data_IF_954489390929
#
_entry.id   IF_954489390929
#
_cell.length_a   1.000
_cell.length_b   1.000
_cell.length_c   1.000
_cell.angle_alpha   90.00
_cell.angle_beta   90.00
_cell.angle_gamma   90.00
#
_symmetry.space_group_name_H-M   'P 1'
#
loop_
_entity.id
_entity.type
_entity.pdbx_description
1 polymer ?
#
# COMPACT_ATOMS: atom_id res chain seq x y z
N UNK A 1 -3.40 -69.44 38.31
CA UNK A 1 -2.45 -69.80 37.48
C UNK A 1 -2.54 -68.69 36.33
N UNK A 2 -1.72 -67.65 36.26
CA UNK A 2 -1.71 -66.24 35.65
C UNK A 2 -1.20 -66.67 34.07
N UNK A 3 -2.36 -65.92 33.45
CA UNK A 3 -1.75 -65.83 31.68
C UNK A 3 -1.52 -64.41 31.65
N UNK A 4 -0.06 -64.01 31.21
CA UNK A 4 0.65 -62.72 31.06
C UNK A 4 0.26 -62.72 29.94
N UNK A 5 -0.16 -60.73 29.44
CA UNK A 5 -0.31 -60.12 28.47
C UNK A 5 0.68 -60.38 26.75
N UNK A 6 -0.05 -59.89 26.02
CA UNK A 6 0.58 -59.64 24.56
C UNK A 6 -0.34 -58.56 23.98
N UNK A 7 -0.23 -57.23 24.22
CA UNK A 7 -0.37 -55.80 23.67
C UNK A 7 -0.16 -55.96 22.63
N UNK A 8 -0.14 -56.20 21.02
CA UNK A 8 0.19 -56.00 19.68
C UNK A 8 0.36 -54.00 19.45
N UNK A 9 1.56 -53.58 19.92
CA UNK A 9 2.31 -52.15 19.62
C UNK A 9 2.02 -52.32 17.88
N UNK A 10 1.13 -51.73 17.86
CA UNK A 10 1.16 -51.15 16.08
C UNK A 10 2.73 -50.13 15.86
N UNK A 11 3.74 -50.33 15.49
CA UNK A 11 4.46 -50.04 14.68
C UNK A 11 4.21 -49.06 13.58
N UNK A 12 3.83 -47.57 13.74
CA UNK A 12 3.44 -46.59 12.89
C UNK A 12 4.86 -46.43 12.29
N UNK A 13 5.33 -47.11 10.86
CA UNK A 13 6.30 -47.14 9.72
C UNK A 13 6.37 -45.25 9.16
N UNK A 14 7.42 -44.90 10.17
CA UNK A 14 8.01 -43.57 9.76
C UNK A 14 8.70 -43.91 8.47
N UNK A 15 8.31 -44.03 7.76
CA UNK A 15 8.83 -43.52 6.20
C UNK A 15 9.57 -41.62 6.14
N UNK A 16 10.60 -41.78 6.92
CA UNK A 16 11.53 -40.84 6.39
C UNK A 16 11.61 -40.32 4.89
N UNK A 17 10.33 -39.28 4.14
CA UNK A 17 10.47 -38.53 2.69
C UNK A 17 11.74 -38.39 2.29
N UNK A 18 12.82 -39.12 1.77
CA UNK A 18 14.43 -38.71 1.13
C UNK A 18 13.70 -37.36 0.18
N UNK A 19 14.34 -36.10 0.94
CA UNK A 19 14.19 -34.61 0.20
C UNK A 19 14.74 -35.19 -1.47
N UNK A 20 14.61 -35.42 -2.36
CA UNK A 20 14.77 -35.38 -3.95
C UNK A 20 15.57 -33.78 -4.35
N UNK A 21 16.68 -33.43 -4.06
CA UNK A 21 17.31 -32.63 -4.92
C UNK A 21 17.09 -32.91 -6.12
N UNK A 22 16.23 -32.43 -6.47
CA UNK A 22 16.29 -32.16 -8.23
C UNK A 22 16.78 -30.82 -8.56
N UNK A 23 18.24 -31.05 -9.38
CA UNK A 23 19.44 -30.25 -9.73
C UNK A 23 18.68 -29.64 -11.16
N UNK A 24 17.82 -28.62 -10.73
CA UNK A 24 17.08 -27.75 -12.21
C UNK A 24 17.85 -27.17 -12.31
N UNK A 25 18.29 -26.90 -14.43
CA UNK A 25 18.69 -26.23 -15.42
C UNK A 25 18.32 -24.72 -14.21
N UNK A 26 19.40 -24.24 -14.38
CA UNK A 26 19.25 -22.77 -14.16
C UNK A 26 18.64 -21.78 -15.42
N UNK A 27 17.45 -21.71 -15.33
CA UNK A 27 16.78 -20.91 -16.39
C UNK A 27 16.85 -19.29 -16.31
N UNK A 28 17.55 -19.48 -14.94
CA UNK A 28 17.75 -17.85 -14.45
C UNK A 28 19.01 -17.54 -14.58
N UNK A 29 20.11 -17.49 -15.80
CA UNK A 29 21.17 -17.21 -15.32
C UNK A 29 21.16 -15.50 -14.49
N UNK A 30 21.60 -15.59 -13.45
CA UNK A 30 22.10 -14.20 -12.49
C UNK A 30 22.98 -13.08 -13.45
N UNK A 31 23.53 -13.64 -13.90
CA UNK A 31 24.46 -12.20 -14.48
C UNK A 31 23.57 -11.09 -15.55
N UNK A 32 22.85 -12.34 -15.91
CA UNK A 32 21.69 -12.13 -17.25
C UNK A 32 20.70 -11.05 -16.54
N UNK A 33 19.77 -12.10 -15.89
CA UNK A 33 18.33 -11.09 -15.64
C UNK A 33 18.85 -10.19 -14.50
N UNK A 34 19.46 -10.37 -13.68
CA UNK A 34 19.09 -9.73 -12.00
C UNK A 34 19.35 -8.12 -12.34
N UNK A 35 19.95 -7.49 -13.16
CA UNK A 35 20.52 -5.99 -13.91
C UNK A 35 18.30 -5.59 -13.97
N UNK A 36 18.30 -6.48 -15.18
CA UNK A 36 16.39 -5.92 -15.43
C UNK A 36 15.34 -6.05 -14.33
N UNK A 37 15.66 -7.34 -13.72
CA UNK A 37 14.76 -7.25 -12.37
C UNK A 37 15.03 -6.42 -11.83
N UNK A 38 15.98 -5.66 -10.96
CA UNK A 38 16.70 -4.72 -10.04
C UNK A 38 15.65 -4.09 -10.62
N UNK A 39 15.59 -2.99 -12.14
CA UNK A 39 15.62 -2.13 -12.37
C UNK A 39 13.82 -2.37 -12.39
N UNK A 40 13.17 -3.51 -12.70
CA UNK A 40 11.91 -3.75 -12.48
C UNK A 40 11.11 -3.27 -10.88
N UNK A 41 12.20 -3.83 -10.04
CA UNK A 41 11.81 -3.82 -8.54
C UNK A 41 12.28 -2.46 -8.42
N UNK A 42 12.86 -2.05 -8.67
CA UNK A 42 13.10 -0.23 -8.01
C UNK A 42 12.09 0.30 -8.57
N UNK A 43 11.59 0.48 -9.85
CA UNK A 43 10.65 1.28 -10.46
C UNK A 43 9.26 0.65 -9.37
N UNK A 44 8.92 -0.75 -9.16
CA UNK A 44 7.47 -0.82 -8.52
C UNK A 44 7.85 -0.62 -6.99
N UNK A 45 9.01 0.32 -6.79
CA UNK A 45 9.03 0.56 -4.90
C UNK A 45 9.40 -0.73 -3.81
N UNK A 46 10.36 -1.45 -4.26
CA UNK A 46 10.54 -2.67 -3.72
C UNK A 46 9.67 -3.58 -3.38
N UNK A 47 8.08 -3.54 -4.26
CA UNK A 47 6.79 -4.39 -3.53
C UNK A 47 7.68 -5.88 -3.46
N UNK A 48 6.72 -7.22 -2.99
CA UNK A 48 6.90 -8.31 -2.93
C UNK A 48 6.67 -9.27 -4.25
N UNK A 49 7.60 -10.16 -4.56
CA UNK A 49 7.42 -11.18 -5.70
C UNK A 49 5.92 -11.18 -5.93
N UNK A 50 5.07 -11.56 -4.58
CA UNK A 50 3.37 -11.57 -5.28
C UNK A 50 2.79 -10.51 -6.61
N UNK A 51 3.54 -9.50 -5.38
CA UNK A 51 3.13 -8.18 -6.44
C UNK A 51 3.17 -8.01 -7.33
N UNK A 52 4.80 -8.09 -7.73
CA UNK A 52 5.43 -7.62 -8.45
C UNK A 52 5.35 -8.62 -9.78
N UNK A 53 5.20 -9.81 -9.39
CA UNK A 53 5.05 -10.75 -10.57
C UNK A 53 3.89 -10.17 -11.43
N UNK A 54 2.59 -10.02 -11.40
CA UNK A 54 1.71 -9.50 -12.08
C UNK A 54 1.67 -8.58 -13.13
N UNK A 55 2.83 -7.40 -12.84
CA UNK A 55 3.05 -5.85 -13.47
C UNK A 55 3.85 -5.97 -13.98
N UNK A 56 4.82 -7.13 -13.88
CA UNK A 56 6.39 -6.89 -15.05
C UNK A 56 5.28 -6.85 -16.52
N UNK A 57 4.43 -7.41 -16.56
CA UNK A 57 3.95 -7.06 -18.40
C UNK A 57 3.43 -6.01 -18.64
N UNK A 58 3.02 -5.07 -17.30
CA UNK A 58 2.61 -3.52 -18.23
C UNK A 58 3.82 -2.69 -18.11
N UNK A 59 4.45 -3.05 -17.09
CA UNK A 59 6.02 -2.31 -17.00
C UNK A 59 6.94 -2.44 -17.78
N UNK A 60 6.79 -3.48 -18.33
CA UNK A 60 7.65 -3.37 -19.72
C UNK A 60 6.77 -2.88 -21.13
N UNK A 61 5.87 -3.31 -20.86
CA UNK A 61 4.76 -2.77 -22.06
C UNK A 61 5.41 -1.22 -22.12
N UNK A 62 5.11 -0.29 -20.61
CA UNK A 62 5.00 0.79 -20.72
C UNK A 62 6.25 1.92 -21.15
N UNK A 63 7.25 0.88 -20.44
CA UNK A 63 8.61 1.12 -20.49
C UNK A 63 9.44 0.75 -21.78
N UNK A 64 8.76 0.25 -22.89
CA UNK A 64 8.88 0.49 -23.95
C UNK A 64 8.26 1.14 -24.80
N UNK A 65 6.97 1.64 -24.40
CA UNK A 65 6.73 2.49 -25.51
C UNK A 65 7.76 3.72 -25.35
N UNK A 66 7.91 4.34 -23.75
CA UNK A 66 9.26 5.21 -23.36
C UNK A 66 10.28 5.52 -24.19
N UNK A 67 10.74 4.71 -24.40
CA UNK A 67 12.25 3.57 -24.99
C UNK A 67 13.26 3.82 -23.47
N UNK A 68 12.66 3.42 -22.34
CA UNK A 68 13.21 3.58 -21.31
C UNK A 68 13.55 1.79 -20.87
N UNK A 69 13.41 0.67 -21.92
CA UNK A 69 13.81 -0.83 -21.64
C UNK A 69 14.98 -1.04 -23.14
N UNK A 70 15.94 -0.98 -22.98
CA UNK A 70 17.00 -1.69 -23.88
C UNK A 70 17.00 -3.19 -23.79
N UNK A 71 16.66 -3.81 -23.06
CA UNK A 71 17.15 -5.35 -22.88
C UNK A 71 16.26 -6.36 -24.38
N UNK A 72 17.04 -7.36 -24.36
CA UNK A 72 16.70 -8.19 -25.85
C UNK A 72 14.70 -8.36 -25.20
N UNK A 73 14.27 -8.89 -26.40
CA UNK A 73 12.83 -9.55 -26.15
C UNK A 73 12.69 -11.17 -25.59
N UNK A 74 14.18 -11.72 -25.83
CA UNK A 74 14.14 -13.12 -25.02
C UNK A 74 14.12 -12.54 -23.43
N UNK A 75 14.66 -11.52 -22.88
CA UNK A 75 14.57 -10.99 -21.55
C UNK A 75 13.23 -10.63 -20.76
N UNK A 76 12.63 -9.94 -21.66
CA UNK A 76 11.17 -10.41 -21.33
C UNK A 76 9.81 -11.36 -21.43
N UNK A 77 10.28 -12.17 -21.96
CA UNK A 77 9.68 -13.52 -22.24
C UNK A 77 10.49 -14.46 -21.21
N UNK A 78 11.48 -14.08 -20.46
CA UNK A 78 11.96 -14.88 -19.08
C UNK A 78 11.12 -14.03 -17.99
N UNK A 79 11.46 -12.45 -17.82
CA UNK A 79 10.88 -11.71 -16.61
C UNK A 79 9.15 -12.06 -16.51
N UNK A 80 8.68 -12.43 -17.62
CA UNK A 80 6.92 -11.99 -17.69
C UNK A 80 6.43 -14.11 -17.04
N UNK A 81 7.39 -14.95 -17.63
CA UNK A 81 6.78 -15.83 -17.22
C UNK A 81 7.92 -16.57 -15.06
N UNK A 82 8.25 -15.75 -14.68
CA UNK A 82 9.00 -15.80 -13.83
C UNK A 82 8.06 -15.77 -12.38
N UNK A 83 8.08 -16.93 -11.76
CA UNK A 83 7.35 -17.18 -10.50
C UNK A 83 7.77 -16.09 -9.37
N UNK A 84 6.60 -15.77 -8.46
CA UNK A 84 6.54 -14.97 -7.22
C UNK A 84 7.83 -15.31 -6.45
N UNK A 85 7.70 -16.37 -6.25
CA UNK A 85 8.88 -17.22 -5.37
C UNK A 85 10.13 -17.26 -6.01
N UNK A 86 10.32 -17.32 -7.15
CA UNK A 86 11.62 -17.33 -8.04
C UNK A 86 12.27 -15.98 -7.98
N UNK A 87 11.48 -14.55 -7.54
CA UNK A 87 11.43 -13.41 -7.78
C UNK A 87 12.37 -12.74 -6.51
N UNK A 88 11.09 -13.58 -4.91
CA UNK A 88 11.66 -12.59 -3.83
C UNK A 88 12.98 -13.91 -3.73
N UNK A 89 13.61 -14.91 -4.37
CA UNK A 89 14.83 -15.72 -4.03
C UNK A 89 15.49 -15.14 -4.61
N UNK A 90 15.36 -14.18 -6.30
CA UNK A 90 16.24 -13.70 -6.43
C UNK A 90 16.98 -12.17 -5.64
N UNK A 91 16.03 -12.00 -5.27
CA UNK A 91 16.03 -10.60 -4.76
C UNK A 91 16.59 -10.48 -3.33
N UNK A 92 16.94 -12.09 -2.61
CA UNK A 92 17.55 -11.74 -1.93
C UNK A 92 18.93 -11.11 -1.37
N UNK A 93 19.29 -11.59 -1.89
CA UNK A 93 21.56 -11.12 -2.07
C UNK A 93 20.72 -9.40 -2.08
N UNK A 94 20.03 -8.59 -2.91
CA UNK A 94 19.99 -7.36 -2.79
C UNK A 94 19.54 -6.75 -1.59
N UNK A 95 18.50 -7.34 -1.23
CA UNK A 95 17.53 -7.17 0.02
C UNK A 95 18.39 -7.18 1.27
N UNK A 96 19.65 -7.97 1.42
CA UNK A 96 20.36 -8.08 1.90
C UNK A 96 21.52 -6.72 2.21
N UNK A 97 21.96 -6.41 0.82
CA UNK A 97 22.96 -5.55 0.80
C UNK A 97 22.21 -4.03 1.43
N UNK A 98 21.01 -3.92 1.05
CA UNK A 98 20.08 -2.60 1.00
C UNK A 98 19.82 -2.89 2.85
N UNK A 99 19.32 -3.67 3.50
CA UNK A 99 19.33 -3.76 4.86
C UNK A 99 20.81 -2.86 5.57
N UNK A 100 20.90 -1.78 5.37
CA UNK A 100 21.34 -1.17 6.35
C UNK A 100 21.32 -1.99 8.17
N UNK A 101 22.98 -1.85 8.22
CA UNK A 101 23.04 -2.88 9.96
C UNK A 101 22.80 -2.03 10.96
N UNK A 102 21.62 -0.75 11.05
CA UNK A 102 20.84 -0.84 12.22
C UNK A 102 20.35 -1.49 12.89
N UNK A 103 20.35 -1.31 14.13
CA UNK A 103 20.23 -2.03 14.94
C UNK A 103 17.92 -0.83 15.68
N UNK A 104 17.65 -1.31 14.60
CA UNK A 104 16.26 -0.59 14.76
C UNK A 104 15.54 -1.52 15.93
N UNK A 105 15.34 -0.50 16.91
CA UNK A 105 14.62 -0.65 18.35
C UNK A 105 13.16 -1.22 17.83
N UNK A 106 12.33 -0.15 16.75
CA UNK A 106 11.23 -0.54 16.43
C UNK A 106 11.20 -1.67 15.29
N UNK A 107 11.21 -2.91 15.78
CA UNK A 107 10.51 -3.84 14.48
C UNK A 107 8.86 -3.01 14.00
N UNK A 108 8.13 -2.89 12.85
CA UNK A 108 7.35 -3.03 12.22
C UNK A 108 6.16 -3.66 12.63
N UNK A 109 5.47 -3.88 13.56
CA UNK A 109 4.81 -4.38 14.02
C UNK A 109 4.77 -6.17 14.17
N UNK A 110 5.37 -7.20 14.49
CA UNK A 110 4.76 -8.65 14.67
C UNK A 110 3.97 -8.74 13.66
N UNK A 111 3.45 -9.47 12.64
CA UNK A 111 2.15 -10.05 12.64
C UNK A 111 1.31 -11.35 13.30
N UNK A 112 0.81 -10.76 14.44
CA UNK A 112 0.18 -11.69 15.55
C UNK A 112 -1.30 -10.77 16.06
N UNK A 113 -2.48 -10.75 15.75
CA UNK A 113 -3.81 -10.66 16.40
C UNK A 113 -4.43 -10.78 15.13
N UNK A 114 -5.27 -12.10 15.02
CA UNK A 114 -6.59 -12.11 13.70
C UNK A 114 -7.12 -13.62 14.93
N UNK A 115 -7.71 -13.09 15.37
CA UNK A 115 -9.20 -14.00 15.77
C UNK A 115 -10.23 -12.91 15.73
N UNK A 116 -11.48 -13.13 15.23
CA UNK A 116 -12.46 -12.79 15.43
C UNK A 116 -12.72 -11.19 14.48
N UNK A 117 -13.89 -11.84 13.38
CA UNK A 117 -14.43 -10.81 12.62
C UNK A 117 -15.56 -10.43 13.26
N UNK A 118 -15.92 -8.88 13.53
CA UNK A 118 -17.76 -8.11 13.27
C UNK A 118 -17.57 -6.61 12.56
N UNK A 119 -17.93 -7.07 11.39
CA UNK A 119 -18.63 -5.81 10.59
C UNK A 119 -19.80 -6.39 10.25
N UNK A 120 -20.91 -5.59 11.30
CA UNK A 120 -21.97 -5.58 10.55
C UNK A 120 -22.99 -4.65 9.05
N UNK A 121 -22.03 -4.97 8.29
CA UNK A 121 -22.23 -4.75 6.99
C UNK A 121 -24.00 -4.97 6.52
N UNK A 122 -24.94 -4.19 7.16
CA UNK A 122 -26.29 -4.04 6.58
C UNK A 122 -26.15 -3.63 5.36
N UNK A 123 -25.61 -2.45 4.76
CA UNK A 123 -25.98 -1.69 3.66
C UNK A 123 -25.01 -1.46 2.93
N UNK A 124 -23.79 -2.35 3.36
CA UNK A 124 -22.36 -1.74 2.16
C UNK A 124 -22.02 -2.97 1.46
N UNK A 125 -22.16 -2.74 -0.26
CA UNK A 125 -21.64 -3.70 -1.22
C UNK A 125 -20.13 -3.65 -1.33
N UNK A 126 -19.28 -4.71 -0.71
CA UNK A 126 -17.84 -4.68 -1.20
C UNK A 126 -17.95 -4.22 -2.38
N UNK A 127 -18.62 -5.01 -3.03
CA UNK A 127 -19.01 -5.58 -4.90
C UNK A 127 -18.92 -4.52 -5.50
N UNK A 128 -19.23 -2.89 -5.30
CA UNK A 128 -18.88 -1.86 -6.14
C UNK A 128 -18.30 -0.41 -5.52
N UNK A 129 -17.97 -0.21 -6.07
CA UNK A 129 -16.48 1.33 -6.19
C UNK A 129 -17.77 2.32 -5.51
N UNK A 130 -17.17 2.90 -4.61
CA UNK A 130 -17.82 4.29 -4.13
C UNK A 130 -17.88 3.98 -2.59
N UNK A 131 -17.28 3.01 -1.52
CA UNK A 131 -17.41 3.42 -0.62
C UNK A 131 -15.67 3.48 -0.11
N UNK A 132 -15.77 4.02 0.90
CA UNK A 132 -14.41 5.02 1.17
C UNK A 132 -13.74 4.49 2.35
N UNK A 133 -13.05 3.98 2.76
CA UNK A 133 -12.79 4.37 4.57
C UNK A 133 -11.26 5.69 4.55
N UNK A 134 -11.74 6.05 5.35
CA UNK A 134 -11.05 7.28 5.72
C UNK A 134 -10.37 7.47 6.91
N UNK A 135 -8.94 7.85 7.27
CA UNK A 135 -8.00 8.37 8.14
C UNK A 135 -7.31 9.25 8.36
N UNK A 136 -6.52 9.88 9.16
CA UNK A 136 -5.38 10.48 9.51
C UNK A 136 -4.05 10.10 9.78
N UNK A 137 -3.41 10.83 9.37
CA UNK A 137 -1.96 10.55 9.94
C UNK A 137 -0.94 12.03 10.33
N UNK A 138 -0.56 12.07 11.20
CA UNK A 138 0.30 13.29 11.76
C UNK A 138 1.38 13.24 10.97
N UNK A 139 2.45 14.31 10.17
CA UNK A 139 3.53 14.62 9.98
C UNK A 139 4.15 15.39 11.33
N UNK A 140 3.92 15.23 12.19
CA UNK A 140 4.59 15.67 13.70
C UNK A 140 6.26 15.46 14.15
N UNK A 141 6.88 14.35 13.42
CA UNK A 141 8.27 14.11 13.51
C UNK A 141 8.01 13.31 14.79
N UNK A 142 9.28 13.88 15.63
CA UNK A 142 9.13 12.71 16.97
C UNK A 142 8.63 13.59 18.21
N UNK A 143 8.04 14.90 17.68
CA UNK A 143 7.56 15.80 18.70
C UNK A 143 5.79 16.03 18.31
N UNK A 144 4.80 15.90 19.24
CA UNK A 144 3.81 16.46 19.11
C UNK A 144 2.94 17.25 19.16
N UNK A 145 3.57 18.34 19.83
CA UNK A 145 3.65 19.33 20.17
C UNK A 145 3.67 20.61 19.18
N UNK A 146 2.74 21.75 18.67
CA UNK A 146 2.81 22.54 17.77
C UNK A 146 1.66 22.29 16.80
N UNK A 147 1.73 23.21 15.86
CA UNK A 147 1.15 22.98 14.16
C UNK A 147 1.74 21.96 13.51
N UNK A 148 1.34 21.33 12.86
CA UNK A 148 2.29 20.39 11.99
C UNK A 148 0.96 19.98 10.99
N UNK A 149 1.17 19.49 9.78
CA UNK A 149 0.54 19.08 8.70
C UNK A 149 -0.04 17.28 8.92
N UNK A 150 -1.23 17.64 8.74
CA UNK A 150 -2.18 15.91 8.83
C UNK A 150 -1.82 15.32 7.26
N UNK A 151 -1.81 14.08 6.69
CA UNK A 151 -1.78 13.56 5.58
C UNK A 151 -3.00 12.92 5.70
N UNK A 152 -4.41 12.95 4.86
CA UNK A 152 -5.99 12.25 4.74
C UNK A 152 -5.49 11.57 4.03
N UNK A 153 -5.73 10.09 3.85
CA UNK A 153 -6.04 9.09 2.91
C UNK A 153 -7.87 8.59 2.99
N UNK A 154 -8.10 8.08 1.91
CA UNK A 154 -9.66 7.71 1.34
C UNK A 154 -9.23 6.73 0.28
N UNK A 155 -9.37 5.31 0.80
CA UNK A 155 -9.39 4.43 0.17
C UNK A 155 -10.41 3.76 -0.23
N UNK A 156 -10.77 3.07 -1.49
CA UNK A 156 -12.36 2.42 -2.03
C UNK A 156 -12.23 0.91 -1.41
N UNK A 157 -13.02 0.82 -0.71
CA UNK A 157 -13.08 -0.61 -0.22
C UNK A 157 -13.12 -1.93 -1.18
N UNK A 158 -13.57 -1.52 -2.56
CA UNK A 158 -14.14 -2.81 -3.87
C UNK A 158 -12.58 -2.47 -4.31
N UNK A 159 -12.07 -1.77 -4.89
CA UNK A 159 -11.00 -1.76 -5.47
C UNK A 159 -9.65 -1.27 -5.24
N UNK A 160 -9.67 -1.14 -4.07
CA UNK A 160 -8.64 -0.40 -3.20
C UNK A 160 -7.82 0.98 -4.14
N UNK A 161 -8.84 2.03 -4.09
CA UNK A 161 -8.36 3.25 -5.05
C UNK A 161 -7.82 4.21 -3.82
N UNK A 162 -7.04 5.03 -4.13
CA UNK A 162 -6.39 5.61 -2.69
C UNK A 162 -6.63 6.85 -3.39
N UNK A 163 -6.45 8.10 -2.71
CA UNK A 163 -7.05 9.58 -2.77
C UNK A 163 -6.00 9.83 -1.60
N UNK A 164 -5.10 11.13 -2.01
CA UNK A 164 -4.22 11.38 -0.75
C UNK A 164 -4.38 12.75 -0.62
N UNK A 165 -4.48 13.49 0.45
CA UNK A 165 -4.26 14.68 0.60
C UNK A 165 -3.66 15.23 1.97
N UNK A 166 -2.85 16.01 1.91
CA UNK A 166 -2.29 16.74 2.93
C UNK A 166 -2.89 18.01 3.16
N UNK A 167 -3.26 18.04 4.49
CA UNK A 167 -3.81 19.11 5.40
C UNK A 167 -3.22 20.30 6.37
N UNK A 168 -3.17 21.26 6.31
CA UNK A 168 -2.27 22.08 7.24
C UNK A 168 -2.45 21.76 8.74
N UNK A 169 -3.81 21.38 8.86
CA UNK A 169 -3.87 20.97 10.50
C UNK A 169 -5.26 19.67 10.26
N UNK A 170 -5.78 19.31 11.54
CA UNK A 170 -6.75 18.64 12.10
C UNK A 170 -7.87 18.93 11.98
N UNK A 171 -7.97 20.22 11.98
CA UNK A 171 -9.19 21.20 11.90
C UNK A 171 -10.42 19.80 11.02
N UNK A 172 -11.78 19.85 11.86
CA UNK A 172 -13.26 19.63 10.80
C UNK A 172 -13.10 20.47 9.35
N UNK A 173 -12.25 21.81 9.37
CA UNK A 173 -12.94 22.20 7.61
C UNK A 173 -11.41 21.91 7.27
N UNK A 174 -10.50 21.95 7.29
CA UNK A 174 -9.32 21.46 6.99
C UNK A 174 -9.09 20.01 6.39
N UNK A 175 -9.98 18.91 7.23
CA UNK A 175 -10.23 17.67 6.88
C UNK A 175 -11.48 17.85 5.80
N UNK A 176 -12.41 18.63 5.59
CA UNK A 176 -13.56 18.74 4.94
C UNK A 176 -12.93 18.75 3.48
N UNK A 177 -12.40 20.36 3.67
CA UNK A 177 -11.80 20.45 2.30
C UNK A 177 -10.93 19.95 1.41
N UNK A 178 -10.20 19.56 2.43
CA UNK A 178 -9.36 18.01 1.27
C UNK A 178 -9.93 16.69 1.38
N UNK A 179 -11.12 16.45 1.60
CA UNK A 179 -12.37 15.53 1.21
C UNK A 179 -13.06 16.05 -0.11
N UNK A 180 -13.17 17.31 -0.03
CA UNK A 180 -14.13 17.49 -1.22
C UNK A 180 -12.62 17.93 -2.64
N UNK A 181 -11.74 18.22 -2.04
CA UNK A 181 -10.56 18.24 -2.78
C UNK A 181 -10.21 16.39 -3.37
N UNK A 182 -10.52 16.06 -2.82
CA UNK A 182 -9.94 14.50 -3.54
C UNK A 182 -10.99 13.73 -3.77
N UNK A 183 -12.49 13.88 -3.77
CA UNK A 183 -13.70 13.74 -4.51
C UNK A 183 -13.47 14.15 -5.98
N UNK A 184 -13.40 15.19 -5.95
CA UNK A 184 -13.29 15.58 -7.55
C UNK A 184 -12.43 15.13 -8.40
N UNK A 185 -11.60 14.28 -8.09
CA UNK A 185 -10.37 13.30 -8.76
C UNK A 185 -11.37 12.12 -9.56
N UNK A 186 -12.33 11.74 -8.66
CA UNK A 186 -12.79 10.83 -8.95
C UNK A 186 -13.45 10.44 -10.22
N UNK A 187 -13.71 8.99 -11.06
CA UNK A 187 -14.46 9.45 -11.97
C UNK A 187 -15.09 8.28 -11.64
N UNK A 188 -15.62 8.21 -10.80
CA UNK A 188 -17.19 7.21 -10.33
C UNK A 188 -17.94 8.01 -8.82
N UNK A 189 -18.52 8.17 -8.46
CA UNK A 189 -19.42 9.00 -6.97
C UNK A 189 -18.95 8.15 -5.74
N UNK A 190 -18.53 8.94 -5.15
CA UNK A 190 -18.94 7.84 -3.48
C UNK A 190 -20.36 7.99 -2.95
N UNK A 191 -20.39 6.80 -2.65
CA UNK A 191 -21.61 6.05 -2.35
C UNK A 191 -21.46 6.50 -0.46
N UNK A 192 -20.46 5.75 0.32
CA UNK A 192 -19.96 5.80 1.64
C UNK A 192 -18.98 5.96 2.19
N UNK A 193 -18.89 6.53 2.89
CA UNK A 193 -17.36 7.12 3.98
C UNK A 193 -17.63 6.42 5.10
N UNK A 194 -16.43 5.66 5.51
CA UNK A 194 -16.24 5.23 7.21
C UNK A 194 -14.97 5.79 7.45
N UNK A 195 -14.95 6.20 8.35
CA UNK A 195 -14.12 6.74 9.34
C UNK A 195 -13.75 6.10 10.67
N UNK A 196 -13.15 6.33 11.43
CA UNK A 196 -12.94 6.12 12.86
C UNK A 196 -12.97 7.13 13.89
N UNK A 197 -13.34 6.88 15.24
CA UNK A 197 -14.12 7.82 16.18
C UNK A 197 -13.01 9.10 16.53
N UNK A 198 -12.42 9.97 15.41
CA UNK A 198 -11.55 11.13 15.52
C UNK A 198 -12.31 12.55 15.71
N UNK A 199 -12.53 13.41 16.33
CA UNK A 199 -13.17 14.73 16.63
C UNK A 199 -12.94 15.23 14.88
N UNK A 200 -11.91 15.08 14.36
CA UNK A 200 -11.52 16.03 12.99
C UNK A 200 -12.67 15.04 11.56
N UNK A 201 -13.35 14.11 12.03
CA UNK A 201 -14.62 13.31 11.14
C UNK A 201 -15.72 13.17 11.70
N UNK A 202 -15.94 13.48 12.82
CA UNK A 202 -16.94 13.24 13.91
C UNK A 202 -17.93 14.47 14.27
N UNK A 203 -17.98 15.29 13.38
CA UNK A 203 -18.40 16.69 13.43
C UNK A 203 -19.58 17.19 12.57
N UNK A 204 -20.50 18.03 12.75
CA UNK A 204 -21.64 18.86 12.09
C UNK A 204 -21.16 19.01 10.70
N UNK A 205 -19.89 19.79 10.20
CA UNK A 205 -19.48 19.95 8.97
C UNK A 205 -19.62 18.76 7.90
N UNK A 206 -18.63 18.29 8.32
CA UNK A 206 -18.65 16.50 7.77
C UNK A 206 -20.26 15.61 7.13
N UNK A 207 -20.74 15.85 8.39
CA UNK A 207 -22.30 14.91 8.52
C UNK A 207 -23.30 15.73 7.76
N UNK A 208 -23.29 16.94 7.41
CA UNK A 208 -24.34 17.77 6.87
C UNK A 208 -23.52 17.70 5.51
N UNK A 209 -22.27 17.56 5.29
CA UNK A 209 -21.98 17.67 3.33
C UNK A 209 -22.71 16.36 3.49
N UNK A 210 -22.31 14.92 3.90
CA UNK A 210 -22.41 14.13 3.73
C UNK A 210 -24.31 13.66 3.35
N UNK A 211 -24.72 14.59 4.04
CA UNK A 211 -26.38 14.32 3.73
C UNK A 211 -26.64 15.08 2.78
N UNK A 212 -26.16 16.43 2.11
CA UNK A 212 -26.47 17.17 1.31
C UNK A 212 -26.08 16.40 -0.01
N UNK A 213 -24.92 15.43 0.07
CA UNK A 213 -23.98 14.57 -1.33
C UNK A 213 -25.34 13.19 -1.21
N UNK A 214 -25.64 13.16 -0.05
CA UNK A 214 -26.58 11.91 -0.26
C UNK A 214 -25.36 10.72 -0.24
N UNK A 215 -24.10 10.87 0.62
CA UNK A 215 -23.32 9.76 0.92
C UNK A 215 -23.77 8.98 2.22
N UNK A 216 -23.59 7.87 2.32
CA UNK A 216 -23.73 7.42 3.68
C UNK A 216 -22.61 7.49 4.42
N UNK A 217 -22.78 8.00 5.81
CA UNK A 217 -21.65 8.05 6.69
C UNK A 217 -21.80 6.96 7.80
N UNK A 218 -20.56 6.68 8.13
CA UNK A 218 -20.47 5.25 9.07
C UNK A 218 -19.34 5.92 9.89
N UNK A 219 -19.35 5.44 11.27
CA UNK A 219 -17.99 5.25 12.03
C UNK A 219 -17.73 4.10 12.63
N UNK A 220 -16.31 3.56 12.54
CA UNK A 220 -16.28 2.07 13.90
C UNK A 220 -16.91 2.26 15.31
N UNK A 221 -17.11 1.06 15.60
CA UNK A 221 -17.30 1.55 17.17
C UNK A 221 -16.48 1.76 18.10
N UNK A 222 -16.71 2.68 19.01
CA UNK A 222 -15.90 2.74 20.09
C UNK A 222 -15.82 1.42 21.32
N UNK A 223 -14.53 1.26 21.53
CA UNK A 223 -13.52 -0.08 22.07
C UNK A 223 -13.11 -0.80 21.72
N UNK A 224 -13.15 -0.96 20.36
CA UNK A 224 -12.27 -2.43 19.76
C UNK A 224 -11.08 -1.57 19.04
N UNK A 225 -9.99 -1.73 19.85
CA UNK A 225 -8.30 -1.68 19.34
C UNK A 225 -7.89 -2.25 18.08
N UNK A 226 -9.00 -3.14 17.82
CA UNK A 226 -8.38 -4.02 16.14
C UNK A 226 -8.60 -3.82 14.84
N UNK A 227 -9.13 -2.41 14.70
CA UNK A 227 -8.99 -2.07 13.52
C UNK A 227 -8.00 -1.31 13.05
N UNK A 228 -7.25 -0.33 13.62
CA UNK A 228 -6.01 -0.04 13.60
C UNK A 228 -5.13 -0.46 12.89
N UNK A 229 -4.86 -1.98 12.70
CA UNK A 229 -3.75 -2.88 12.52
C UNK A 229 -4.27 -2.73 11.02
N UNK A 230 -4.86 -2.63 10.06
CA UNK A 230 -5.42 -2.60 8.50
C UNK A 230 -5.18 -0.96 8.59
N UNK A 231 -5.52 -0.25 9.06
CA UNK A 231 -6.14 1.24 8.84
C UNK A 231 -3.63 1.41 9.00
N UNK A 232 -3.37 1.37 10.17
CA UNK A 232 -2.06 1.46 9.97
C UNK A 232 -1.16 1.04 8.89
N UNK A 233 -1.63 -0.16 8.00
CA UNK A 233 -0.61 -0.70 6.76
C UNK A 233 -1.36 0.09 6.02
N UNK A 234 -2.95 0.73 5.79
CA UNK A 234 -2.93 1.40 4.44
C UNK A 234 -2.03 2.75 4.61
N UNK A 235 -2.04 3.31 5.64
CA UNK A 235 -1.50 4.51 5.90
C UNK A 235 0.38 4.71 5.53
N UNK A 236 0.66 3.34 6.01
CA UNK A 236 2.16 3.10 5.82
C UNK A 236 2.28 3.25 4.50
N UNK A 237 1.35 2.43 3.51
CA UNK A 237 1.67 2.01 2.06
C UNK A 237 1.45 3.14 1.34
N UNK A 238 0.58 4.37 1.84
CA UNK A 238 0.08 5.08 1.05
C UNK A 238 0.65 6.72 1.44
N UNK A 239 0.96 7.24 2.43
CA UNK A 239 1.55 8.14 3.33
C UNK A 239 3.18 7.90 3.67
N UNK A 240 2.86 7.34 4.64
CA UNK A 240 4.41 7.00 5.12
C UNK A 240 5.63 6.61 4.18
N UNK A 241 5.53 5.52 3.63
CA UNK A 241 6.25 5.32 2.25
C UNK A 241 6.47 6.29 1.65
N UNK A 242 5.93 7.58 0.99
CA UNK A 242 6.16 8.13 0.24
C UNK A 242 6.82 9.58 1.05
N UNK A 243 6.43 9.87 1.97
CA UNK A 243 6.52 10.99 2.77
C UNK A 243 7.60 10.89 4.30
N UNK A 244 7.36 9.21 4.64
CA UNK A 244 8.38 9.16 5.50
C UNK A 244 7.89 9.81 7.12
N UNK A 245 8.90 9.66 8.25
CA UNK A 245 8.35 10.12 9.47
C UNK A 245 9.01 11.63 9.46
N UNK A 246 8.80 12.86 8.40
CA UNK A 246 9.32 14.06 9.07
C UNK A 246 8.31 14.48 9.55
N UNK A 247 8.84 15.65 10.23
CA UNK A 247 7.58 17.13 10.78
C UNK A 247 7.59 18.04 9.70
N UNK A 248 6.21 18.30 9.10
CA UNK A 248 5.73 19.29 8.05
C UNK A 248 4.96 20.12 8.45
N UNK A 249 5.31 21.51 8.43
CA UNK A 249 4.75 22.46 9.22
C UNK A 249 4.40 23.78 8.56
N UNK A 250 5.55 23.99 7.48
CA UNK A 250 5.80 25.58 6.83
C UNK A 250 4.56 24.70 5.60
N UNK A 251 4.19 25.93 5.19
CA UNK A 251 3.61 26.26 3.33
C UNK A 251 4.09 25.56 2.35
N UNK A 252 5.91 25.88 2.74
CA UNK A 252 6.58 25.53 1.71
C UNK A 252 6.66 23.80 1.92
N UNK A 253 7.06 23.61 2.93
CA UNK A 253 6.77 21.78 3.12
C UNK A 253 5.40 21.28 2.31
N UNK A 254 4.49 22.19 2.97
CA UNK A 254 3.30 21.01 2.50
C UNK A 254 2.86 21.14 1.45
N UNK A 255 3.34 22.02 0.53
CA UNK A 255 3.25 22.23 -0.91
C UNK A 255 4.25 21.29 -2.24
N UNK A 256 5.20 21.02 -1.16
CA UNK A 256 6.37 19.92 -1.86
C UNK A 256 5.46 18.51 -1.28
N UNK A 257 4.95 18.98 -0.07
CA UNK A 257 4.75 16.95 0.08
C UNK A 257 3.33 17.09 -0.38
N UNK A 258 2.27 17.63 -0.94
CA UNK A 258 1.27 17.24 -1.55
C UNK A 258 1.57 17.57 -3.03
N UNK A 259 2.93 17.85 -3.68
CA UNK A 259 3.23 17.35 -5.37
C UNK A 259 3.53 15.72 -4.82
N UNK A 260 4.02 15.39 -3.83
CA UNK A 260 4.52 13.78 -3.58
C UNK A 260 3.52 12.96 -4.01
N UNK A 261 2.34 13.39 -2.78
CA UNK A 261 1.01 12.78 -2.68
C UNK A 261 0.79 12.90 -4.17
N UNK A 262 0.55 13.86 -4.92
CA UNK A 262 -0.65 13.65 -6.10
C UNK A 262 0.64 12.51 -7.28
N UNK A 263 1.45 12.72 -6.94
CA UNK A 263 2.69 12.00 -7.95
C UNK A 263 2.31 10.34 -7.42
N UNK A 264 2.70 9.88 -6.49
CA UNK A 264 1.95 8.76 -5.34
C UNK A 264 0.67 8.01 -5.58
N UNK A 265 -0.25 9.33 -5.47
CA UNK A 265 -1.73 9.02 -5.74
C UNK A 265 -1.78 7.61 -7.27
N UNK A 266 -1.15 8.40 -8.42
CA UNK A 266 -1.01 7.92 -9.71
C UNK A 266 -0.14 6.79 -9.78
N UNK A 267 0.66 6.93 -9.23
CA UNK A 267 1.97 5.51 -8.80
C UNK A 267 0.92 4.23 -8.54
N UNK A 268 0.42 4.82 -7.12
CA UNK A 268 -0.46 3.52 -6.35
C UNK A 268 -1.59 3.12 -7.54
N UNK A 269 -2.54 4.09 -8.03
CA UNK A 269 -3.45 3.35 -8.24
C UNK A 269 -3.34 2.18 -9.87
N UNK A 270 -2.41 3.52 -10.90
CA UNK A 270 -1.80 2.58 -11.64
C UNK A 270 -1.13 1.78 -12.02
N UNK A 271 -0.29 1.97 -11.10
CA UNK A 271 1.22 0.75 -11.38
C UNK A 271 1.74 0.43 -9.96
N UNK A 272 1.29 0.39 -9.31
CA UNK A 272 0.94 -0.63 -8.13
C UNK A 272 0.08 -1.72 -7.55
N UNK A 273 0.46 -2.71 -7.70
CA UNK A 273 -0.34 -4.00 -7.49
C UNK A 273 -0.42 -4.26 -5.98
N UNK A 274 -1.84 -4.71 -5.51
CA UNK A 274 -2.24 -4.75 -4.32
C UNK A 274 -3.50 -6.37 -4.12
N UNK A 275 -2.97 -7.13 -3.26
CA UNK A 275 -4.33 -8.19 -3.31
C UNK A 275 -5.13 -8.04 -1.60
N UNK A 276 -6.23 -8.21 -2.36
CA UNK A 276 -7.13 -8.48 -1.47
C UNK A 276 -7.46 -10.06 -0.89
N UNK A 277 -7.61 -10.23 0.15
CA UNK A 277 -8.04 -11.09 1.06
C UNK A 277 -9.46 -11.48 0.64
N UNK A 278 -9.38 -12.75 0.37
CA UNK A 278 -10.58 -13.44 0.04
C UNK A 278 -11.46 -14.46 1.39
N UNK A 279 -10.96 -15.20 1.60
CA UNK A 279 -11.22 -16.04 2.94
C UNK A 279 -10.23 -16.09 3.83
N UNK A 280 -10.68 -16.34 5.13
CA UNK A 280 -9.61 -16.69 5.77
C UNK A 280 -10.59 -17.84 6.17
N UNK A 281 -9.67 -19.17 6.66
CA UNK A 281 -10.09 -20.79 7.09
C UNK A 281 -9.23 -20.94 8.47
N UNK A 282 -9.76 -20.98 9.78
CA UNK A 282 -9.27 -21.54 10.87
C UNK A 282 -9.20 -23.19 10.94
N UNK A 283 -8.24 -23.50 10.81
CA UNK A 283 -7.88 -25.22 11.03
C UNK A 283 -6.74 -25.60 12.01
N UNK A 284 -7.79 -25.47 13.42
CA UNK A 284 -7.14 -25.66 14.57
C UNK A 284 -6.35 -24.29 15.21
N UNK A 285 -5.30 -24.36 15.29
CA UNK A 285 -4.39 -23.10 15.70
C UNK A 285 -4.35 -22.10 14.90
N UNK A 286 -4.42 -22.70 13.32
CA UNK A 286 -3.75 -22.21 12.56
C UNK A 286 -4.78 -21.38 11.21
N UNK A 287 -5.01 -19.97 10.98
CA UNK A 287 -5.70 -19.29 9.95
C UNK A 287 -4.70 -19.06 8.63
N UNK A 288 -5.24 -19.98 8.07
CA UNK A 288 -4.96 -20.37 6.74
C UNK A 288 -5.73 -18.64 5.69
N UNK A 289 -5.03 -17.80 5.11
CA UNK A 289 -5.95 -16.96 4.35
C UNK A 289 -5.78 -16.88 2.91
N UNK A 290 -6.61 -16.61 1.95
CA UNK A 290 -6.81 -17.08 0.66
C UNK A 290 -6.82 -15.36 0.27
N UNK A 291 -6.28 -15.24 -0.77
CA UNK A 291 -5.80 -13.61 -1.46
C UNK A 291 -5.92 -14.02 -2.60
N UNK A 292 -7.09 -13.13 -3.13
CA UNK A 292 -6.58 -12.54 -4.95
C UNK A 292 -5.25 -13.00 -5.42
N UNK A 293 -5.43 -12.61 -7.18
CA UNK A 293 -4.40 -11.85 -7.42
C UNK A 293 -4.11 -10.88 -7.31
N UNK A 294 -2.96 -10.16 -7.61
CA UNK A 294 -2.86 -8.55 -7.32
C UNK A 294 -2.87 -7.94 -8.35
N UNK A 295 -3.70 -6.92 -8.46
CA UNK A 295 -3.95 -6.35 -9.20
C UNK A 295 -3.75 -4.33 -8.85
N UNK A 296 -4.18 -4.01 -9.88
CA UNK A 296 -3.89 -2.78 -9.32
C UNK A 296 -5.47 -1.74 -9.24
N UNK A 297 -5.17 -0.61 -9.07
CA UNK A 297 -6.34 -0.42 -8.45
C UNK A 297 -7.18 -0.21 -9.70
N UNK A 298 -6.66 0.64 -10.67
CA UNK A 298 -7.19 1.00 -11.86
C UNK A 298 -7.64 -0.26 -12.57
N UNK A 299 -6.93 -1.91 -12.56
CA UNK A 299 -7.36 -2.71 -12.92
C UNK A 299 -8.28 -3.69 -12.32
N UNK A 300 -8.57 -2.85 -11.54
CA UNK A 300 -9.74 -4.02 -10.36
C UNK A 300 -10.96 -3.48 -11.31
N UNK A 301 -10.71 -1.92 -11.19
CA UNK A 301 -11.93 -0.44 -11.76
C UNK A 301 -12.39 -0.96 -12.75
N UNK A 302 -11.89 -1.39 -13.56
CA UNK A 302 -11.66 -2.02 -15.31
C UNK A 302 -12.44 -3.50 -15.37
N UNK A 303 -11.97 -4.16 -14.64
CA UNK A 303 -12.63 -5.36 -14.41
C UNK A 303 -14.08 -5.75 -13.93
N UNK A 304 -14.82 -4.59 -12.92
CA UNK A 304 -15.81 -4.33 -12.60
C UNK A 304 -17.03 -4.35 -14.06
N UNK A 305 -16.51 -4.07 -14.99
CA UNK A 305 -17.45 -3.26 -16.08
C UNK A 305 -18.07 -2.22 -15.94
N UNK A 306 -17.95 -1.68 -14.64
CA UNK A 306 -19.13 -0.27 -14.57
C UNK A 306 -18.91 0.99 -14.83
N UNK A 307 -17.57 0.66 -15.86
CA UNK A 307 -17.60 2.28 -16.17
C UNK A 307 -18.16 2.54 -17.82
N UNK A 308 -18.48 3.36 -18.11
CA UNK A 308 -18.65 4.15 -19.28
C UNK A 308 -17.49 4.57 -20.35
N UNK A 309 -17.46 4.67 -21.24
CA UNK A 309 -16.96 4.60 -21.84
C UNK A 309 -15.99 5.98 -22.03
N UNK A 310 -16.66 6.89 -21.66
CA UNK A 310 -16.09 8.16 -21.45
C UNK A 310 -15.23 8.13 -19.92
N UNK A 311 -16.14 7.06 -19.06
CA UNK A 311 -14.31 7.39 -18.03
C UNK A 311 -13.49 6.01 -18.28
N UNK A 312 -13.83 5.44 -18.78
CA UNK A 312 -12.66 4.54 -19.25
C UNK A 312 -11.69 5.14 -20.00
N UNK A 313 -12.00 6.04 -21.09
CA UNK A 313 -11.35 6.97 -21.70
C UNK A 313 -10.14 8.03 -20.83
N UNK A 314 -10.93 8.45 -19.92
CA UNK A 314 -10.43 9.70 -18.78
C UNK A 314 -9.15 8.31 -17.93
N UNK A 315 -9.81 7.60 -17.65
CA UNK A 315 -8.74 6.54 -16.94
C UNK A 315 -7.59 5.96 -17.58
N UNK A 316 -7.22 5.77 -18.92
CA UNK A 316 -6.77 5.35 -20.26
C UNK A 316 -5.53 6.82 -20.23
N UNK A 317 -6.57 7.82 -20.58
CA UNK A 317 -5.86 9.53 -20.53
C UNK A 317 -4.46 9.19 -19.65
N UNK A 318 -4.58 9.18 -18.41
CA UNK A 318 -3.85 8.78 -17.02
C UNK A 318 -2.53 8.01 -17.28
N UNK A 319 -3.42 6.38 -17.79
CA UNK A 319 -2.84 5.61 -17.55
C UNK A 319 -1.28 5.58 -19.10
N UNK A 320 -1.93 6.41 -20.42
CA UNK A 320 -0.86 6.12 -21.28
C UNK A 320 0.42 7.43 -21.35
N UNK A 321 -0.65 8.33 -20.33
CA UNK A 321 0.51 9.99 -20.55
C UNK A 321 1.36 9.35 -18.97
N UNK A 322 1.67 8.50 -18.52
CA UNK A 322 2.78 8.33 -17.65
C UNK A 322 3.13 6.93 -17.94
N UNK A 323 4.16 7.48 -16.78
CA UNK A 323 5.04 6.28 -16.95
C UNK A 323 6.01 6.16 -15.36
N UNK A 324 5.78 5.00 -14.97
CA UNK A 324 6.23 4.30 -13.43
C UNK A 324 7.50 4.62 -12.72
N UNK A 325 8.96 4.86 -13.95
CA UNK A 325 10.02 4.72 -13.49
C UNK A 325 10.03 6.54 -13.83
N UNK A 326 9.44 7.15 -14.57
CA UNK A 326 9.61 8.92 -14.23
C UNK A 326 8.74 9.23 -13.25
N UNK A 327 7.88 8.68 -12.42
CA UNK A 327 7.08 8.90 -11.25
C UNK A 327 7.66 8.81 -10.39
N UNK A 328 8.18 7.64 -10.38
CA UNK A 328 9.23 7.08 -9.23
C UNK A 328 10.75 8.10 -9.02
N UNK A 329 11.15 8.50 -10.20
CA UNK A 329 12.22 9.23 -10.34
C UNK A 329 11.98 10.84 -9.45
N UNK A 330 10.79 11.15 -10.31
CA UNK A 330 10.08 12.74 -9.85
C UNK A 330 9.94 12.45 -8.31
N UNK A 331 9.14 11.42 -7.69
CA UNK A 331 8.88 11.54 -6.02
C UNK A 331 10.30 11.39 -5.66
N UNK A 332 11.30 10.89 -6.12
CA UNK A 332 12.25 10.24 -5.10
C UNK A 332 13.27 12.51 -5.21
N UNK A 333 13.21 13.34 -6.65
CA UNK A 333 13.59 14.46 -6.37
C UNK A 333 12.79 14.94 -5.53
N UNK A 334 11.02 15.01 -5.36
CA UNK A 334 10.64 15.94 -4.71
C UNK A 334 10.68 15.71 -3.45
N UNK A 335 11.40 14.09 -3.03
CA UNK A 335 11.55 13.66 -1.64
C UNK A 335 12.80 14.39 -0.79
N UNK A 336 13.74 14.36 -1.58
CA UNK A 336 14.99 14.90 -0.91
C UNK A 336 14.97 16.40 -0.93
N UNK A 337 14.14 17.40 -2.12
CA UNK A 337 13.71 18.51 -1.63
C UNK A 337 12.99 18.76 -0.48
N UNK A 338 11.96 17.68 -0.04
CA UNK A 338 11.25 18.28 1.04
C UNK A 338 12.52 17.52 2.31
N UNK A 339 13.15 17.01 2.60
CA UNK A 339 14.09 16.35 3.34
C UNK A 339 14.74 17.40 3.54
N UNK A 340 15.73 18.32 2.67
CA UNK A 340 16.35 19.38 3.19
C UNK A 340 15.77 20.57 3.60
N UNK A 341 14.25 20.82 3.17
CA UNK A 341 13.39 21.89 3.78
C UNK A 341 13.13 21.43 4.85
N UNK A 342 12.74 20.40 5.49
CA UNK A 342 12.37 20.07 6.70
C UNK A 342 13.87 19.91 7.69
N UNK A 343 14.55 19.61 7.44
CA UNK A 343 16.23 19.56 8.29
C UNK A 343 16.47 21.25 8.47
N UNK A 344 16.61 22.03 7.21
CA UNK A 344 17.08 23.50 7.61
C UNK A 344 15.79 24.20 8.97
N UNK A 345 14.41 23.98 8.74
CA UNK A 345 13.41 24.08 9.97
C UNK A 345 13.88 23.35 11.06
N UNK A 346 14.23 22.13 11.43
CA UNK A 346 14.73 21.72 12.38
C UNK A 346 16.19 22.37 13.01
N UNK A 347 17.09 22.53 12.36
CA UNK A 347 17.90 23.27 12.70
C UNK A 347 17.99 24.82 13.49
N UNK A 348 17.17 25.43 12.50
CA UNK A 348 16.86 26.67 12.98
C UNK A 348 15.99 26.59 14.00
N UNK A 349 14.93 26.00 14.62
CA UNK A 349 14.57 25.42 15.86
C UNK A 349 15.19 24.91 17.02
N UNK A 350 16.27 24.27 16.49
CA UNK A 350 17.26 23.59 17.55
C UNK A 350 18.58 25.33 17.72
N UNK A 351 18.88 26.04 16.80
CA UNK A 351 19.37 27.01 17.40
C UNK A 351 19.03 27.66 18.30
N UNK A 352 17.54 28.18 17.95
CA UNK A 352 16.62 29.04 18.78
C UNK A 352 16.82 28.64 20.33
N UNK A 353 16.76 27.16 20.40
CA UNK A 353 16.37 27.37 21.72
C UNK A 353 18.18 26.70 22.58
N UNK A 354 19.13 26.58 21.88
CA UNK A 354 20.08 27.00 22.68
C UNK A 354 20.43 28.55 22.80
N UNK A 355 20.18 29.80 21.91
CA UNK A 355 20.13 30.91 22.20
C UNK A 355 19.55 31.39 23.57
N UNK A 356 18.13 31.03 23.78
CA UNK A 356 17.58 31.21 24.95
C UNK A 356 18.31 30.53 26.58
#
# INVERSE_FOLDING_TARGET
MQVRASREARTRDFRVKRRIHRVRPHTYVPGVILKPFSKLWDISNFICGKRLAPLIADYLFVLRRDRLWDYPVAIDAQLIKISAATIDRLLTPIRKKMTLKGRTITKPGTLLKHQIPVRTWADWNENIPGFFETDTVAFCGSNLSGDFAWGLNMTDVCTEWVLLELCPDRGQYAIHEGMKKMMTRLVYKVLGIDSDNGGEFINDILYRFCQFMRITFTRTRAGKKNDNCYVEQKNFTSLRTFLGYLRIETEEQIQIAQEILELAEIFINFFQSSTKLLKKERIGTRTIKHYDKALTPYKRLLKLGILSKRQRQQLYKVYSTHNPQELTQKIRVLQDKLRRACSVTFLREAIRHLGE
#
